data_IF_854828752690
#
_entry.id   IF_854828752690
#
_cell.length_a   1.000
_cell.length_b   1.000
_cell.length_c   1.000
_cell.angle_alpha   90.00
_cell.angle_beta   90.00
_cell.angle_gamma   90.00
#
_symmetry.space_group_name_H-M   'P 1'
#
loop_
_entity.id
_entity.type
_entity.pdbx_description
1 polymer ?
#
# COMPACT_ATOMS: atom_id res chain seq x y z
N UNK A 1 -4.22 -4.53 19.66
CA UNK A 1 -4.91 -5.35 18.99
C UNK A 1 -3.13 -6.16 18.37
N UNK A 2 -2.94 -7.32 18.61
CA UNK A 2 -1.72 -7.46 18.26
C UNK A 2 -2.10 -8.93 16.29
N UNK A 3 -1.55 -8.75 15.63
CA UNK A 3 -1.80 -9.86 14.49
C UNK A 3 -0.86 -11.23 15.38
N UNK A 4 -1.30 -12.23 15.32
CA UNK A 4 0.00 -13.13 15.61
C UNK A 4 0.71 -14.13 14.92
N UNK A 5 0.45 -13.68 13.54
CA UNK A 5 1.04 -13.66 12.03
C UNK A 5 1.98 -12.34 11.90
N UNK A 6 3.14 -12.36 10.85
CA UNK A 6 3.43 -11.30 10.26
C UNK A 6 3.31 -11.37 9.01
N UNK A 7 1.94 -10.28 8.69
CA UNK A 7 1.53 -10.02 7.46
C UNK A 7 1.45 -9.22 6.90
N UNK A 8 1.27 -8.78 5.65
CA UNK A 8 1.32 -6.95 5.32
C UNK A 8 -0.28 -6.72 5.35
N UNK A 9 -0.56 -5.58 6.20
CA UNK A 9 -1.69 -5.01 6.07
C UNK A 9 -2.11 -4.48 4.72
N UNK A 10 -3.16 -4.32 4.24
CA UNK A 10 -3.33 -3.29 2.95
C UNK A 10 -3.83 -1.92 3.56
N UNK A 11 -3.82 -1.13 2.88
CA UNK A 11 -4.68 0.30 3.57
C UNK A 11 -6.00 0.57 3.59
N UNK A 12 -6.77 -0.39 2.75
CA UNK A 12 -7.98 -0.37 2.80
C UNK A 12 -8.67 -0.81 4.08
N UNK A 13 -7.99 -2.32 4.68
CA UNK A 13 -8.14 -3.11 5.61
C UNK A 13 -7.83 -2.12 6.74
N UNK A 14 -6.81 -1.48 7.10
CA UNK A 14 -6.94 -0.48 8.10
C UNK A 14 -7.98 0.45 8.22
N UNK A 15 -8.11 1.17 6.89
CA UNK A 15 -9.50 2.11 6.80
C UNK A 15 -10.59 0.76 7.56
N UNK A 16 -10.97 0.08 6.96
CA UNK A 16 -12.40 -0.72 7.28
C UNK A 16 -12.47 -0.83 8.95
N UNK A 17 -10.76 -1.31 9.76
CA UNK A 17 -10.70 -1.33 11.25
C UNK A 17 -11.56 -0.21 12.07
N UNK A 18 -10.59 1.14 11.21
CA UNK A 18 -11.12 2.78 11.80
C UNK A 18 -12.56 2.51 11.92
N UNK A 19 -12.95 2.14 10.55
CA UNK A 19 -15.08 2.81 10.45
C UNK A 19 -15.62 1.40 11.33
N UNK A 20 -15.47 0.15 11.85
CA UNK A 20 -15.92 -0.61 12.53
C UNK A 20 -15.64 0.04 13.86
N UNK A 21 -14.86 0.58 14.14
CA UNK A 21 -14.59 1.38 15.59
C UNK A 21 -15.66 2.05 16.25
N UNK A 22 -16.62 2.16 15.30
CA UNK A 22 -17.34 3.05 15.62
C UNK A 22 -18.81 2.43 16.24
N UNK A 23 -18.27 1.27 16.89
CA UNK A 23 -19.07 0.29 17.78
C UNK A 23 -19.03 0.49 18.83
N UNK A 24 -17.65 0.82 18.66
CA UNK A 24 -17.04 1.07 20.40
C UNK A 24 -17.26 2.33 21.01
N UNK A 25 -17.44 3.79 20.20
CA UNK A 25 -17.91 4.63 20.16
C UNK A 25 -19.39 4.88 20.71
N UNK A 26 -20.27 4.13 20.12
CA UNK A 26 -21.54 4.16 20.18
C UNK A 26 -21.59 3.49 21.79
N UNK A 27 -20.84 2.48 22.17
CA UNK A 27 -21.35 2.22 23.34
C UNK A 27 -20.70 2.66 24.64
N UNK A 28 -19.49 3.58 24.19
CA UNK A 28 -18.83 4.46 25.80
C UNK A 28 -18.92 5.70 25.19
N UNK A 29 -19.68 6.67 24.25
CA UNK A 29 -19.78 7.68 24.03
C UNK A 29 -17.91 8.22 23.28
N UNK A 30 -18.47 9.62 22.55
CA UNK A 30 -17.09 9.66 21.61
C UNK A 30 -15.97 10.38 22.65
N UNK A 31 -16.55 10.79 23.69
CA UNK A 31 -15.49 11.27 24.67
C UNK A 31 -14.47 10.24 25.35
N UNK A 32 -14.95 8.93 25.62
CA UNK A 32 -14.78 8.05 26.49
C UNK A 32 -13.90 7.18 25.93
N UNK A 33 -13.21 7.12 24.65
CA UNK A 33 -12.26 6.31 24.14
C UNK A 33 -11.45 7.74 22.99
N UNK A 34 -9.70 6.76 23.65
CA UNK A 34 -8.73 7.07 22.29
C UNK A 34 -8.44 6.40 21.19
N UNK A 35 -9.31 6.41 19.98
CA UNK A 35 -8.50 4.96 19.25
C UNK A 35 -7.65 5.41 18.53
N UNK A 36 -6.37 5.13 17.77
CA UNK A 36 -5.45 5.38 17.17
C UNK A 36 -4.92 4.06 16.37
N UNK A 37 -4.59 4.18 14.95
CA UNK A 37 -4.07 3.45 14.20
C UNK A 37 -2.42 3.67 14.14
N UNK A 38 -1.63 2.85 14.89
CA UNK A 38 0.29 2.83 14.99
C UNK A 38 0.49 2.34 13.66
N UNK A 39 -0.05 1.61 12.92
CA UNK A 39 0.84 0.93 11.50
C UNK A 39 0.18 2.01 10.60
N UNK A 40 1.36 2.23 9.41
CA UNK A 40 1.10 2.84 8.32
C UNK A 40 1.47 1.82 6.91
N UNK A 41 0.99 2.12 6.31
CA UNK A 41 1.42 0.98 5.18
C UNK A 41 1.95 1.96 4.41
N UNK A 42 3.73 1.70 3.98
CA UNK A 42 4.79 2.35 3.55
C UNK A 42 5.22 1.44 2.30
N UNK A 43 4.55 -0.11 2.25
CA UNK A 43 4.93 -1.24 0.86
C UNK A 43 4.20 -0.44 -0.33
N UNK A 44 4.42 -0.61 -1.05
CA UNK A 44 3.17 -0.24 -2.34
C UNK A 44 3.46 -1.69 -3.15
N UNK A 45 2.20 -2.36 -3.28
CA UNK A 45 1.91 -3.31 -4.03
C UNK A 45 1.98 -2.90 -5.48
N UNK A 46 2.52 -4.22 -6.38
CA UNK A 46 2.78 -3.68 -7.49
C UNK A 46 1.91 -4.61 -8.79
N UNK A 47 1.14 -4.46 -9.57
CA UNK A 47 0.47 -5.28 -10.37
C UNK A 47 0.81 -5.19 -11.60
N UNK A 48 1.29 -6.40 -11.90
CA UNK A 48 1.35 -6.19 -13.57
C UNK A 48 -0.11 -6.41 -14.24
N UNK A 49 -0.83 -5.31 -14.47
CA UNK A 49 -2.43 -5.14 -14.95
C UNK A 49 -2.63 -6.01 -16.62
N UNK A 50 -3.32 -6.79 -16.33
CA UNK A 50 -3.58 -7.79 -17.33
C UNK A 50 -4.83 -7.47 -18.37
N UNK A 51 -4.99 -7.51 -19.67
CA UNK A 51 -6.76 -7.28 -20.24
C UNK A 51 -7.41 -8.23 -20.47
N UNK A 52 -8.38 -7.85 -19.72
CA UNK A 52 -9.51 -8.98 -19.18
C UNK A 52 -10.32 -9.53 -20.28
N UNK A 53 -10.19 -9.07 -21.72
CA UNK A 53 -11.29 -8.92 -22.69
C UNK A 53 -11.01 -10.01 -23.62
N UNK A 54 -12.11 -10.58 -24.42
CA UNK A 54 -11.99 -11.78 -25.26
C UNK A 54 -10.74 -11.45 -26.60
N UNK A 55 -9.83 -12.34 -26.87
CA UNK A 55 -8.78 -11.95 -27.87
C UNK A 55 -7.68 -10.85 -26.82
N UNK A 56 -8.06 -10.94 -25.59
CA UNK A 56 -6.39 -10.12 -24.82
C UNK A 56 -5.17 -10.66 -25.00
N UNK A 57 -5.29 -11.98 -25.78
CA UNK A 57 -4.31 -12.87 -25.56
C UNK A 57 -3.37 -12.19 -26.57
N UNK A 58 -3.96 -12.03 -27.92
CA UNK A 58 -3.13 -11.12 -29.14
C UNK A 58 -2.41 -10.02 -29.06
N UNK A 59 -3.07 -9.39 -28.14
CA UNK A 59 -2.34 -7.90 -27.54
C UNK A 59 -1.25 -7.65 -26.18
N UNK A 60 -1.04 -8.83 -25.80
CA UNK A 60 -0.68 -9.06 -24.39
C UNK A 60 1.09 -9.33 -24.22
N UNK A 61 1.51 -8.27 -24.42
CA UNK A 61 2.91 -8.30 -24.51
C UNK A 61 3.44 -8.06 -23.05
N UNK A 62 2.46 -8.09 -21.70
CA UNK A 62 3.20 -7.86 -20.57
C UNK A 62 3.36 -9.09 -19.92
N UNK A 63 3.26 -9.91 -20.12
CA UNK A 63 4.04 -11.38 -19.88
C UNK A 63 5.61 -11.49 -20.30
N UNK A 64 5.85 -11.00 -21.28
CA UNK A 64 7.24 -10.76 -22.42
C UNK A 64 7.99 -9.93 -21.61
N UNK A 65 8.09 -8.38 -21.22
CA UNK A 65 8.50 -7.67 -20.61
C UNK A 65 7.73 -7.12 -19.50
N UNK A 66 7.75 -7.31 -18.00
CA UNK A 66 7.32 -7.48 -17.00
C UNK A 66 8.26 -6.12 -16.31
N UNK A 67 7.54 -5.05 -16.16
CA UNK A 67 8.15 -4.12 -14.89
C UNK A 67 6.85 -2.47 -15.19
N UNK A 68 7.38 -2.20 -15.96
CA UNK A 68 6.71 -0.41 -16.39
C UNK A 68 7.02 0.02 -17.73
N UNK A 69 6.68 -0.59 -18.83
CA UNK A 69 7.14 0.04 -20.21
C UNK A 69 6.41 0.80 -21.00
N UNK A 70 6.36 1.97 -20.57
CA UNK A 70 5.95 2.76 -21.06
C UNK A 70 6.72 4.05 -20.80
N UNK A 71 7.83 4.62 -20.91
CA UNK A 71 8.65 6.08 -20.85
C UNK A 71 8.26 6.16 -22.32
N UNK A 72 7.24 6.66 -22.72
CA UNK A 72 7.66 7.36 -24.20
C UNK A 72 8.46 9.07 -23.49
N UNK A 73 9.54 8.29 -24.07
CA UNK A 73 10.54 9.92 -24.60
C UNK A 73 10.89 10.48 -23.58
N UNK A 74 12.35 11.17 -23.45
CA UNK A 74 12.90 12.16 -22.74
C UNK A 74 14.05 12.04 -21.88
N UNK A 75 15.25 11.88 -21.34
CA UNK A 75 16.35 12.71 -20.58
C UNK A 75 15.60 12.99 -19.13
N UNK A 76 16.72 12.44 -18.60
CA UNK A 76 17.12 12.04 -16.92
C UNK A 76 16.45 12.00 -15.24
N UNK A 77 17.28 12.26 -14.50
CA UNK A 77 18.32 12.63 -14.35
C UNK A 77 19.16 11.42 -13.12
N UNK A 78 20.45 11.50 -13.16
CA UNK A 78 21.73 10.90 -12.45
C UNK A 78 20.66 10.86 -10.85
N UNK A 79 21.01 9.94 -9.69
CA UNK A 79 20.49 10.22 -8.68
C UNK A 79 21.78 10.14 -7.68
N UNK A 80 22.47 11.48 -7.07
CA UNK A 80 23.65 11.34 -6.14
C UNK A 80 23.08 10.86 -5.17
N UNK A 81 24.15 9.95 -4.43
CA UNK A 81 24.37 10.46 -2.51
C UNK A 81 23.29 9.74 -1.91
N UNK A 82 23.89 8.87 -1.19
CA UNK A 82 23.53 8.73 0.39
C UNK A 82 22.96 10.01 0.99
N UNK A 83 21.81 9.23 1.87
CA UNK A 83 21.05 10.30 3.59
C UNK A 83 19.57 9.74 3.90
N UNK A 84 19.63 8.58 4.55
CA UNK A 84 20.16 8.99 5.83
C UNK A 84 18.93 8.04 6.28
N UNK A 85 18.72 7.02 6.92
CA UNK A 85 17.53 6.61 7.99
C UNK A 85 18.16 6.11 8.94
N UNK A 86 18.74 6.80 9.93
CA UNK A 86 19.00 6.65 11.48
C UNK A 86 17.65 6.36 11.64
N UNK A 87 17.34 5.00 12.54
CA UNK A 87 16.51 4.53 13.71
C UNK A 87 17.67 5.54 14.72
N UNK A 88 16.36 6.40 15.35
CA UNK A 88 16.43 7.23 16.52
C UNK A 88 15.77 6.15 17.52
N UNK A 89 16.71 5.40 18.41
CA UNK A 89 16.79 5.03 19.32
C UNK A 89 16.18 5.69 20.19
N UNK A 90 14.78 5.76 21.00
CA UNK A 90 14.80 6.36 22.44
C UNK A 90 13.14 5.99 22.48
#
# INVERSE_FOLDING_TARGET
MALGEHQPLSSEALAAARLCAKYTVEGYGKDGIHIGVWCHPFHVIRVNKMLSWAGADRLQMAMQVPLESSRHGGQGPHWPGDLGCRARSL
#
